data_IF_080741583459
#
_entry.id   IF_080741583459
#
_cell.length_a   1.000
_cell.length_b   1.000
_cell.length_c   1.000
_cell.angle_alpha   90.00
_cell.angle_beta   90.00
_cell.angle_gamma   90.00
#
_symmetry.space_group_name_H-M   'P 1'
#
loop_
_entity.id
_entity.type
_entity.pdbx_description
1 polymer ?
#
# COMPACT_ATOMS: atom_id res chain seq x y z
N UNK A 1 -10.98 2.67 -4.35
CA UNK A 1 -11.77 2.45 -3.12
C UNK A 1 -13.20 2.11 -3.29
N UNK A 2 -13.48 1.68 -2.76
CA UNK A 2 -15.19 1.23 -3.05
C UNK A 2 -16.08 1.74 -2.26
N UNK A 3 -17.04 2.36 -2.38
CA UNK A 3 -17.72 2.99 -1.74
C UNK A 3 -19.10 2.80 -1.03
N UNK A 4 -19.52 1.51 -1.75
CA UNK A 4 -20.33 0.07 -1.45
C UNK A 4 -19.96 -1.02 -2.12
N UNK A 5 -21.06 -2.37 -1.88
CA UNK A 5 -21.01 -3.70 -2.18
C UNK A 5 -20.73 -3.46 -4.13
N UNK A 6 -21.99 -2.92 -4.49
CA UNK A 6 -22.14 -2.53 -5.61
C UNK A 6 -20.60 -2.20 -6.64
N UNK A 7 -20.42 -1.19 -6.05
CA UNK A 7 -18.68 -0.33 -7.19
C UNK A 7 -17.77 -1.35 -6.68
N UNK A 8 -17.76 -2.19 -5.28
CA UNK A 8 -16.83 -3.06 -5.30
C UNK A 8 -17.05 -4.26 -6.19
N UNK A 9 -18.21 -5.01 -6.45
CA UNK A 9 -18.21 -5.70 -7.90
C UNK A 9 -17.36 -5.29 -8.83
N UNK A 10 -18.46 -3.70 -9.07
CA UNK A 10 -17.64 -3.54 -10.48
C UNK A 10 -16.28 -3.27 -10.94
N UNK A 11 -15.48 -2.72 -9.50
CA UNK A 11 -13.67 -2.86 -10.01
C UNK A 11 -13.73 -4.45 -9.59
N UNK A 12 -13.42 -5.10 -8.99
CA UNK A 12 -13.36 -6.73 -9.04
C UNK A 12 -13.49 -7.20 -9.79
N UNK A 13 -14.25 -6.74 -10.96
CA UNK A 13 -14.78 -7.69 -12.17
C UNK A 13 -13.79 -6.83 -13.08
N UNK A 14 -13.56 -5.26 -13.68
CA UNK A 14 -13.01 -4.73 -13.97
C UNK A 14 -11.05 -5.19 -13.94
N UNK A 15 -10.72 -5.20 -12.69
CA UNK A 15 -9.68 -5.73 -12.20
C UNK A 15 -9.11 -7.12 -12.44
N UNK A 16 -10.33 -8.26 -12.39
CA UNK A 16 -10.21 -9.33 -12.61
C UNK A 16 -10.22 -9.57 -14.59
N UNK A 17 -10.11 -8.68 -14.87
CA UNK A 17 -10.55 -9.04 -16.74
C UNK A 17 -9.14 -8.17 -17.34
N UNK A 18 -8.64 -6.98 -16.34
CA UNK A 18 -7.11 -6.82 -16.47
C UNK A 18 -6.13 -7.76 -16.05
N UNK A 19 -6.09 -8.64 -14.76
CA UNK A 19 -5.06 -9.96 -14.41
C UNK A 19 -5.36 -10.65 -15.94
N UNK A 20 -6.51 -11.00 -16.17
CA UNK A 20 -5.97 -12.08 -17.13
C UNK A 20 -5.71 -11.55 -18.27
N UNK A 21 -6.17 -10.38 -18.52
CA UNK A 21 -5.31 -10.34 -19.58
C UNK A 21 -3.76 -9.93 -19.67
N UNK A 22 -3.02 -9.56 -18.44
CA UNK A 22 -1.92 -8.79 -18.19
C UNK A 22 -1.44 -10.31 -17.98
N UNK A 23 -1.80 -11.83 -17.95
CA UNK A 23 -1.77 -12.93 -17.05
C UNK A 23 -0.48 -12.41 -15.79
N UNK A 24 -1.04 -11.40 -15.04
CA UNK A 24 -0.73 -11.34 -13.59
C UNK A 24 -1.35 -12.21 -12.47
N UNK A 25 -1.02 -12.91 -11.96
CA UNK A 25 -1.55 -13.35 -11.07
C UNK A 25 -1.30 -12.81 -8.92
N UNK A 26 -3.09 -13.10 -8.75
CA UNK A 26 -2.80 -12.21 -6.55
C UNK A 26 -1.69 -12.71 -6.55
N UNK A 27 -0.77 -11.86 -5.56
CA UNK A 27 0.00 -12.72 -4.47
C UNK A 27 -0.66 -12.27 -2.84
N UNK A 28 -1.68 -13.28 -2.42
CA UNK A 28 -2.43 -13.34 -0.97
C UNK A 28 -1.26 -12.78 0.08
N UNK A 29 0.25 -12.99 -0.25
CA UNK A 29 1.09 -12.80 0.76
C UNK A 29 1.54 -11.19 1.05
N UNK A 30 1.32 -10.34 -0.60
CA UNK A 30 1.79 -9.22 -0.51
C UNK A 30 0.42 -8.33 -0.59
N UNK A 31 -0.99 -8.92 -0.59
CA UNK A 31 -2.47 -8.14 -0.86
C UNK A 31 -2.63 -8.13 0.23
N UNK A 32 -3.21 -6.38 0.17
CA UNK A 32 -4.04 -6.19 1.50
C UNK A 32 -5.82 -5.78 2.16
N UNK A 33 -6.19 -6.39 2.30
CA UNK A 33 -7.68 -6.43 2.14
C UNK A 33 -7.91 -5.32 4.03
N UNK A 34 -8.77 -4.21 3.43
CA UNK A 34 -8.85 -3.44 4.09
C UNK A 34 -10.27 -2.45 4.52
N UNK A 35 -11.17 -2.62 5.09
CA UNK A 35 -12.55 -2.20 4.83
C UNK A 35 -12.55 -1.62 6.35
N UNK A 36 -14.02 -0.50 6.28
CA UNK A 36 -14.60 0.36 7.56
C UNK A 36 -15.13 -0.85 8.51
N UNK A 37 -15.70 -2.17 8.08
CA UNK A 37 -16.41 -3.20 8.82
C UNK A 37 -15.68 -3.36 10.05
N UNK A 38 -16.79 -3.39 11.58
CA UNK A 38 -16.22 -3.41 12.32
C UNK A 38 -16.32 -5.01 12.37
N UNK A 39 -16.79 -6.26 11.95
CA UNK A 39 -16.22 -7.74 12.19
C UNK A 39 -15.38 -7.97 11.52
N UNK A 40 -14.19 -8.48 12.89
CA UNK A 40 -13.79 -9.85 12.81
C UNK A 40 -13.57 -10.64 11.46
N UNK A 41 -12.78 -10.90 10.59
CA UNK A 41 -12.56 -11.90 9.90
C UNK A 41 -13.19 -11.89 8.48
N UNK A 42 -13.19 -10.64 7.68
CA UNK A 42 -13.57 -10.29 6.89
C UNK A 42 -13.09 -10.79 5.38
N UNK A 43 -13.53 -11.38 4.73
CA UNK A 43 -12.58 -11.85 3.70
C UNK A 43 -13.42 -11.91 2.24
N UNK A 44 -12.37 -11.38 1.77
CA UNK A 44 -12.77 -11.14 -0.52
C UNK A 44 -12.43 -12.80 -1.02
N UNK A 45 -12.83 -13.21 -2.13
CA UNK A 45 -12.34 -13.72 -3.07
C UNK A 45 -12.08 -12.94 -4.23
N UNK A 46 -10.73 -13.13 -4.29
CA UNK A 46 -10.47 -12.26 -5.79
C UNK A 46 -9.31 -12.87 -6.56
N UNK A 47 -9.91 -13.30 -7.82
CA UNK A 47 -9.00 -14.40 -8.50
C UNK A 47 -8.86 -15.30 -8.40
N UNK A 48 -9.72 -16.03 -7.89
CA UNK A 48 -9.05 -17.60 -6.84
C UNK A 48 -8.56 -17.68 -5.54
N UNK A 49 -8.09 -16.32 -5.00
CA UNK A 49 -6.72 -16.16 -3.93
C UNK A 49 -8.30 -15.95 -2.88
N UNK A 50 -8.41 -15.72 -1.50
CA UNK A 50 -8.70 -15.39 -1.06
C UNK A 50 -8.03 -14.32 0.02
N UNK A 51 -8.55 -13.10 0.35
CA UNK A 51 -8.15 -11.99 0.56
C UNK A 51 -8.73 -12.20 2.37
N UNK A 52 -7.59 -12.05 3.23
CA UNK A 52 -8.51 -11.42 4.63
C UNK A 52 -8.09 -10.43 4.98
N UNK A 53 -9.13 -9.45 5.81
CA UNK A 53 -8.31 -8.35 6.45
C UNK A 53 -7.36 -8.03 7.40
N UNK A 54 -6.79 -7.21 7.29
CA UNK A 54 -5.45 -7.06 8.31
C UNK A 54 -5.96 -6.52 9.25
N UNK A 55 -5.32 -6.69 11.01
CA UNK A 55 -5.69 -6.83 11.85
C UNK A 55 -5.81 -5.27 12.01
N UNK A 56 -6.79 -4.46 13.09
CA UNK A 56 -6.51 -3.38 13.29
C UNK A 56 -5.40 -2.74 13.84
N UNK A 57 -4.69 -1.54 13.75
CA UNK A 57 -3.89 -1.35 13.98
C UNK A 57 -2.23 -1.00 13.65
N UNK A 58 -2.35 -2.12 12.86
CA UNK A 58 -1.16 -1.98 11.32
C UNK A 58 -1.32 -1.37 10.71
N UNK A 59 0.38 -1.27 10.33
CA UNK A 59 0.39 -0.18 9.59
C UNK A 59 1.16 -0.69 8.10
N UNK A 60 0.83 -0.38 6.75
CA UNK A 60 1.03 -0.44 5.50
C UNK A 60 1.51 0.19 4.57
N UNK A 61 2.12 -0.45 3.65
CA UNK A 61 2.77 0.43 2.34
C UNK A 61 1.94 0.11 1.26
N UNK A 62 1.30 1.53 0.56
CA UNK A 62 0.63 1.39 -0.46
C UNK A 62 0.69 2.47 -1.44
N UNK A 63 1.34 1.95 -2.48
CA UNK A 63 2.09 2.86 -3.70
C UNK A 63 2.79 4.07 -2.68
N UNK A 64 4.08 3.58 -2.26
CA UNK A 64 4.97 4.16 -1.56
C UNK A 64 4.38 4.80 -0.07
N UNK A 65 3.34 5.00 -0.24
CA UNK A 65 2.86 6.11 1.14
C UNK A 65 2.70 5.39 2.50
N UNK A 66 2.65 5.45 3.30
CA UNK A 66 2.32 4.84 4.57
C UNK A 66 0.78 5.05 4.90
N UNK A 67 -0.05 4.17 5.58
CA UNK A 67 -1.09 3.65 5.69
C UNK A 67 -1.43 3.27 7.31
N UNK A 68 -2.55 3.17 8.06
CA UNK A 68 -2.86 2.45 9.32
C UNK A 68 -4.31 2.38 9.32
N UNK A 69 -4.48 1.25 9.90
CA UNK A 69 -6.34 0.88 10.13
C UNK A 69 -6.54 1.85 11.40
N UNK A 70 -5.20 2.43 12.25
CA UNK A 70 -6.02 3.00 13.81
C UNK A 70 -6.34 4.25 13.02
N UNK A 71 -7.31 5.07 13.39
CA UNK A 71 -7.64 6.32 13.56
C UNK A 71 -6.62 7.26 14.24
N UNK A 72 -5.89 6.66 15.08
CA UNK A 72 -4.36 7.73 15.21
C UNK A 72 -3.87 7.71 14.59
N UNK A 73 -3.07 9.08 14.05
CA UNK A 73 -2.20 9.17 12.67
C UNK A 73 -0.60 8.88 13.33
N UNK A 74 -0.39 8.64 14.88
CA UNK A 74 0.77 8.86 15.26
C UNK A 74 1.42 7.86 14.81
N UNK A 75 1.20 6.52 14.77
CA UNK A 75 1.91 5.86 14.36
C UNK A 75 2.89 5.54 12.96
N UNK A 76 1.51 5.91 12.22
CA UNK A 76 2.16 6.85 10.70
C UNK A 76 3.01 8.02 10.55
N UNK A 77 2.63 8.94 11.46
CA UNK A 77 3.58 9.84 11.60
C UNK A 77 4.99 9.46 11.72
N UNK A 78 5.10 8.96 13.44
CA UNK A 78 6.37 8.31 13.79
C UNK A 78 6.70 7.20 12.41
N UNK A 79 6.38 6.31 11.58
CA UNK A 79 7.26 5.78 10.78
C UNK A 79 7.71 6.08 9.63
N UNK A 80 6.93 7.60 8.83
CA UNK A 80 7.38 8.82 8.12
C UNK A 80 9.06 9.55 8.44
N UNK A 81 8.59 9.86 9.84
CA UNK A 81 9.66 10.75 10.36
C UNK A 81 10.87 9.89 10.09
N UNK A 82 10.60 8.47 10.93
CA UNK A 82 11.91 7.65 11.09
C UNK A 82 12.54 7.05 9.30
N UNK A 83 11.32 7.20 8.23
CA UNK A 83 12.15 6.99 7.27
C UNK A 83 12.56 7.92 6.35
N UNK A 84 12.55 9.24 6.67
CA UNK A 84 12.61 10.51 6.70
C UNK A 84 14.25 10.71 7.45
N UNK A 85 14.51 10.65 8.42
CA UNK A 85 15.73 10.26 9.28
C UNK A 85 16.93 9.71 8.51
N UNK A 86 16.24 8.08 8.35
CA UNK A 86 17.32 7.18 7.29
C UNK A 86 17.39 7.79 6.30
N UNK A 87 16.60 8.36 5.13
CA UNK A 87 16.71 8.70 3.97
C UNK A 87 17.81 9.44 3.87
N UNK A 88 17.87 11.00 5.09
CA UNK A 88 18.63 11.99 5.25
C UNK A 88 20.12 11.65 5.61
N UNK A 89 20.44 10.37 6.27
CA UNK A 89 21.40 10.29 6.97
C UNK A 89 21.81 9.40 5.64
N UNK A 90 21.35 8.65 4.54
CA UNK A 90 22.07 7.78 3.52
C UNK A 90 22.02 8.84 3.05
N UNK A 91 21.64 9.92 2.60
CA UNK A 91 21.76 11.19 1.78
C UNK A 91 23.22 11.86 2.10
N UNK A 92 23.50 12.41 3.16
CA UNK A 92 24.51 12.36 4.18
C UNK A 92 25.80 11.90 3.19
N UNK A 93 25.65 10.80 3.13
CA UNK A 93 27.07 9.64 2.84
C UNK A 93 26.56 9.10 1.40
N UNK A 94 26.16 9.53 0.79
CA UNK A 94 25.54 9.32 -0.79
C UNK A 94 27.08 10.16 -1.78
N UNK A 95 27.78 9.66 -1.88
CA UNK A 95 28.56 9.93 -3.16
C UNK A 95 27.55 11.05 -4.36
N UNK A 96 27.52 11.54 -4.47
CA UNK A 96 27.04 12.37 -5.34
C UNK A 96 27.88 12.43 -6.87
N UNK A 97 27.41 11.80 -7.79
CA UNK A 97 28.34 12.17 -9.21
C UNK A 97 28.39 13.24 -9.64
N UNK A 98 29.13 13.83 -10.81
CA UNK A 98 29.26 14.96 -11.62
C UNK A 98 27.63 15.34 -12.22
N UNK A 99 27.50 14.29 -12.81
CA UNK A 99 26.29 14.29 -13.71
C UNK A 99 24.54 14.10 -12.76
N UNK A 100 24.84 13.64 -11.56
CA UNK A 100 23.47 14.24 -10.44
C UNK A 100 23.75 15.94 -9.90
N UNK A 101 24.67 15.95 -9.77
CA UNK A 101 24.81 17.61 -9.53
C UNK A 101 24.37 18.46 -10.30
N UNK A 102 24.77 18.32 -11.30
CA UNK A 102 24.07 18.94 -12.79
C UNK A 102 22.34 19.27 -12.43
N UNK A 103 21.81 18.38 -12.28
CA UNK A 103 20.55 18.03 -11.66
C UNK A 103 19.79 18.58 -10.62
N UNK A 104 20.66 18.85 -9.46
CA UNK A 104 20.77 19.44 -8.65
C UNK A 104 20.92 21.15 -8.22
N UNK A 105 21.43 21.54 -8.85
CA UNK A 105 21.78 22.83 -9.12
C UNK A 105 21.39 23.84 -9.83
N UNK A 106 21.10 23.45 -11.31
CA UNK A 106 20.10 23.76 -12.38
C UNK A 106 18.08 23.02 -11.43
#
# INVERSE_FOLDING_TARGET
IALNKESLTKILNTTSSFYRFTSIKVNSQKSILVTNSIALNKTITFDNEQLTVITNGILFKYLEAWFSTNRKPILVQKKIMAEAVINLKKLQFAYITEKQAIFIIN
#
